data_IF_808444989011
#
_entry.id   IF_808444989011
#
_cell.length_a   1.000
_cell.length_b   1.000
_cell.length_c   1.000
_cell.angle_alpha   90.00
_cell.angle_beta   90.00
_cell.angle_gamma   90.00
#
_symmetry.space_group_name_H-M   'P 1'
#
loop_
_entity.id
_entity.type
_entity.pdbx_description
1 polymer ?
#
# COMPACT_ATOMS: atom_id res chain seq x y z
N UNK A 1 -5.22 -17.08 -8.28
CA UNK A 1 -5.24 -16.69 -9.16
C UNK A 1 -5.79 -15.44 -9.92
N UNK A 2 -6.55 -14.84 -9.87
CA UNK A 2 -7.68 -13.54 -10.47
C UNK A 2 -7.47 -12.61 -9.44
N UNK A 3 -7.32 -12.74 -8.11
CA UNK A 3 -7.64 -11.14 -6.92
C UNK A 3 -6.12 -10.83 -6.83
N UNK A 4 -4.98 -11.17 -6.84
CA UNK A 4 -4.03 -10.83 -6.90
C UNK A 4 -3.58 -9.46 -8.22
N UNK A 5 -3.83 -10.42 -9.55
CA UNK A 5 -3.96 -9.53 -10.79
C UNK A 5 -5.09 -8.26 -10.14
N UNK A 6 -6.04 -8.65 -9.96
CA UNK A 6 -6.88 -7.29 -9.67
C UNK A 6 -6.17 -6.67 -9.00
N UNK A 7 -6.05 -6.61 -7.23
CA UNK A 7 -5.23 -6.00 -6.33
C UNK A 7 -4.29 -5.12 -6.99
N UNK A 8 -3.09 -6.01 -8.48
CA UNK A 8 -2.37 -4.92 -9.06
C UNK A 8 -3.10 -3.91 -9.63
N UNK A 9 -4.13 -4.08 -10.36
CA UNK A 9 -4.58 -3.21 -11.77
C UNK A 9 -4.75 -2.43 -10.78
N UNK A 10 -6.01 -2.78 -9.30
CA UNK A 10 -5.95 -1.14 -8.78
C UNK A 10 -5.39 -0.36 -8.10
N UNK A 11 -4.21 -0.89 -7.41
CA UNK A 11 -3.22 -0.03 -7.20
C UNK A 11 -2.41 0.60 -8.17
N UNK A 12 -2.26 0.13 -9.46
CA UNK A 12 -1.82 0.93 -10.99
C UNK A 12 -3.16 2.06 -11.04
N UNK A 13 -4.42 1.78 -11.06
CA UNK A 13 -5.43 2.29 -11.11
C UNK A 13 -5.36 3.50 -10.26
N UNK A 14 -4.70 3.47 -9.05
CA UNK A 14 -4.89 4.77 -8.32
C UNK A 14 -3.29 5.14 -8.22
N UNK A 15 -2.87 4.90 -8.53
CA UNK A 15 -1.39 5.82 -8.74
C UNK A 15 -1.73 6.47 -9.98
N UNK A 16 -1.95 6.06 -11.41
CA UNK A 16 -2.32 6.61 -12.27
C UNK A 16 -2.75 7.99 -11.92
N UNK A 17 -4.31 7.79 -11.50
CA UNK A 17 -4.78 8.70 -10.81
C UNK A 17 -4.45 10.08 -9.99
N UNK A 18 -3.41 9.37 -8.98
CA UNK A 18 -2.94 10.46 -8.35
C UNK A 18 -2.03 11.70 -9.33
N UNK A 19 -1.42 10.79 -10.35
CA UNK A 19 -0.52 11.41 -11.06
C UNK A 19 -1.33 12.20 -12.10
N UNK A 20 -2.68 11.90 -12.47
CA UNK A 20 -3.14 12.56 -13.25
C UNK A 20 -3.73 13.92 -12.49
N UNK A 21 -4.01 13.40 -11.14
CA UNK A 21 -4.65 14.73 -10.38
C UNK A 21 -3.38 16.12 -10.23
N UNK A 22 -2.36 15.07 -10.39
CA UNK A 22 -0.97 16.15 -9.80
C UNK A 22 -0.48 16.59 -11.14
N UNK A 23 -1.26 16.22 -12.43
CA UNK A 23 -0.54 16.87 -13.61
C UNK A 23 -2.02 17.92 -14.02
N UNK A 24 -2.93 17.46 -13.67
CA UNK A 24 -4.04 18.51 -13.55
C UNK A 24 -4.66 19.47 -12.98
N UNK A 25 -4.13 19.49 -11.65
CA UNK A 25 -4.59 19.71 -10.54
C UNK A 25 -4.10 21.48 -10.44
N UNK A 26 -5.02 21.84 -9.30
CA UNK A 26 -4.16 23.42 -8.86
C UNK A 26 -2.77 23.19 -8.13
N UNK A 27 -2.24 23.89 -7.73
CA UNK A 27 -0.41 24.16 -7.29
C UNK A 27 -1.00 23.36 -5.99
N UNK A 28 -2.09 23.73 -5.07
CA UNK A 28 -2.20 22.90 -3.66
C UNK A 28 -2.38 21.34 -4.12
N UNK A 29 -3.23 21.03 -5.02
CA UNK A 29 -3.57 19.44 -4.84
C UNK A 29 -2.61 19.03 -6.08
N UNK A 30 -1.26 19.39 -6.28
CA UNK A 30 -0.34 18.82 -6.80
C UNK A 30 0.04 18.26 -5.59
N UNK A 31 1.12 19.10 -4.52
CA UNK A 31 1.83 18.44 -3.15
C UNK A 31 0.69 17.86 -2.25
N UNK A 32 -0.43 17.63 -2.59
CA UNK A 32 -1.26 16.53 -1.81
C UNK A 32 -1.12 15.43 -2.14
N UNK A 33 -1.13 15.43 -3.99
CA UNK A 33 -1.38 14.02 -5.18
C UNK A 33 0.23 13.75 -4.69
N UNK A 34 1.00 14.52 -4.89
CA UNK A 34 2.76 14.00 -4.65
C UNK A 34 3.25 13.37 -3.61
N UNK A 35 2.45 13.60 -2.30
CA UNK A 35 2.45 13.05 -1.32
C UNK A 35 2.05 11.92 -0.86
N UNK A 36 0.15 12.01 -1.51
CA UNK A 36 -0.45 11.18 -1.46
C UNK A 36 0.41 9.83 -1.57
N UNK A 37 0.66 9.94 -2.85
CA UNK A 37 1.42 9.13 -3.83
C UNK A 37 2.91 8.52 -3.08
N UNK A 38 3.73 9.11 -2.91
CA UNK A 38 4.78 8.68 -1.91
C UNK A 38 4.46 8.16 -0.89
N UNK A 39 3.67 8.27 -0.01
CA UNK A 39 2.86 7.54 1.44
C UNK A 39 2.39 6.33 0.60
N UNK A 40 1.71 6.02 -0.60
CA UNK A 40 1.45 5.28 -0.77
C UNK A 40 2.20 3.83 -1.47
N UNK A 41 3.45 4.26 -1.74
CA UNK A 41 4.41 3.80 -2.61
C UNK A 41 5.26 3.13 -1.61
N UNK A 42 5.62 4.00 -0.43
CA UNK A 42 5.98 3.01 0.70
C UNK A 42 5.79 2.31 1.43
N UNK A 43 4.14 2.57 1.67
CA UNK A 43 3.42 1.52 1.81
C UNK A 43 3.40 0.16 1.41
N UNK A 44 3.23 0.41 -0.15
CA UNK A 44 3.08 -1.09 -0.86
C UNK A 44 4.77 -2.22 -0.44
N UNK A 45 5.45 -1.12 -0.60
CA UNK A 45 6.76 -1.51 -0.40
C UNK A 45 6.92 -2.44 0.92
N UNK A 46 6.51 -1.62 1.57
CA UNK A 46 6.59 -2.57 3.04
C UNK A 46 5.90 -3.69 3.60
N UNK A 47 3.90 -3.39 2.73
CA UNK A 47 3.83 -4.93 3.04
C UNK A 47 4.34 -5.64 1.94
N UNK A 48 4.97 -5.66 0.54
CA UNK A 48 5.67 -6.75 -0.19
C UNK A 48 7.37 -7.09 0.59
N UNK A 49 7.90 -6.69 1.29
CA UNK A 49 8.70 -6.22 2.01
C UNK A 49 8.45 -7.91 3.40
N UNK A 50 7.37 -7.34 3.38
CA UNK A 50 7.11 -8.28 4.86
C UNK A 50 5.95 -9.69 4.47
N UNK A 51 5.77 -9.14 3.00
CA UNK A 51 4.90 -10.84 2.63
C UNK A 51 6.73 -11.91 2.47
N UNK A 52 7.72 -11.30 1.60
CA UNK A 52 8.92 -11.59 1.12
C UNK A 52 9.57 -11.92 2.37
N UNK A 53 9.72 -11.47 3.88
CA UNK A 53 9.68 -11.79 5.13
C UNK A 53 9.35 -13.33 5.54
N UNK A 54 7.83 -13.17 5.28
CA UNK A 54 7.04 -14.29 5.48
C UNK A 54 7.66 -15.44 4.92
N UNK A 55 7.84 -15.30 3.58
CA UNK A 55 7.75 -16.57 2.64
C UNK A 55 9.93 -16.96 2.86
N UNK A 56 10.32 -16.51 3.58
CA UNK A 56 11.66 -16.47 3.69
C UNK A 56 11.64 -17.71 5.42
N UNK A 57 10.97 -16.79 6.04
CA UNK A 57 10.84 -17.91 7.25
C UNK A 57 10.12 -19.09 7.40
N UNK A 58 9.42 -19.44 6.23
CA UNK A 58 8.78 -20.59 5.69
C UNK A 58 8.28 -21.28 6.80
N UNK A 59 7.10 -20.24 7.68
CA UNK A 59 6.42 -21.05 8.46
C UNK A 59 5.75 -20.31 8.62
N UNK A 60 4.38 -20.99 9.05
CA UNK A 60 3.08 -20.19 9.36
C UNK A 60 2.72 -19.00 9.56
N UNK A 61 2.05 -17.93 9.21
CA UNK A 61 1.54 -16.67 10.01
C UNK A 61 0.92 -17.14 11.54
N UNK A 62 1.51 -16.35 12.37
CA UNK A 62 0.99 -16.75 13.69
C UNK A 62 -0.33 -14.81 14.32
N UNK A 63 -0.83 -15.22 14.93
CA UNK A 63 -1.24 -13.74 15.74
C UNK A 63 -0.77 -12.38 15.72
N UNK A 64 1.43 -12.53 15.79
CA UNK A 64 1.33 -11.65 15.94
C UNK A 64 1.63 -10.74 14.38
N UNK A 65 2.43 -11.90 13.36
CA UNK A 65 1.93 -11.75 11.84
C UNK A 65 0.98 -10.68 11.72
N UNK A 66 0.05 -10.98 11.81
CA UNK A 66 -1.44 -10.16 11.10
C UNK A 66 -1.31 -8.66 12.26
N UNK A 67 -1.05 -8.94 13.38
CA UNK A 67 -0.86 -7.22 14.11
C UNK A 67 0.42 -6.51 13.80
N UNK A 68 1.43 -7.40 13.03
CA UNK A 68 2.14 -5.93 12.23
C UNK A 68 1.82 -5.65 11.31
N UNK A 69 1.04 -6.55 10.25
CA UNK A 69 0.54 -6.27 8.93
C UNK A 69 -0.60 -4.97 9.47
N UNK A 70 -1.40 -5.80 10.12
CA UNK A 70 -2.33 -4.05 10.51
C UNK A 70 -1.43 -2.91 10.76
N UNK A 71 -0.62 -3.09 11.48
CA UNK A 71 0.25 -1.75 12.35
C UNK A 71 0.69 -1.15 10.80
N UNK A 72 1.34 -2.09 9.78
CA UNK A 72 1.34 -1.30 8.83
C UNK A 72 0.36 -0.54 7.79
N UNK A 73 -0.43 -0.81 7.61
CA UNK A 73 -1.81 -0.72 7.04
C UNK A 73 -2.64 1.05 7.50
N UNK A 74 -2.20 0.98 9.24
CA UNK A 74 -2.32 2.15 9.88
C UNK A 74 -3.55 2.25 10.01
N UNK A 75 -4.52 0.98 10.06
CA UNK A 75 -5.48 0.33 10.15
C UNK A 75 -6.01 0.45 12.03
N UNK A 76 -6.21 1.51 12.61
CA UNK A 76 -6.86 1.28 13.98
C UNK A 76 -7.41 0.49 13.98
N UNK A 77 -7.47 -0.44 14.61
CA UNK A 77 -8.62 -1.76 14.88
C UNK A 77 -8.67 -0.95 16.44
N UNK A 78 -10.49 -1.06 16.51
CA UNK A 78 -10.86 -0.39 17.82
C UNK A 78 -10.87 -1.21 18.68
N UNK A 79 -10.45 -0.12 19.41
CA UNK A 79 -9.85 -1.05 21.16
C UNK A 79 -11.40 -1.30 21.82
#
# INVERSE_FOLDING_TARGET
MNDQLKAQSALKLIFDALDMVAQCGGKLDHGVCVEAKQRLEALVDDIVKYDQKMGRDERTPDGNDYNELLSLLEINLPQ
#
